data_IF_873247674348
#
_entry.id   IF_873247674348
#
_cell.length_a   1.000
_cell.length_b   1.000
_cell.length_c   1.000
_cell.angle_alpha   90.00
_cell.angle_beta   90.00
_cell.angle_gamma   90.00
#
_symmetry.space_group_name_H-M   'P 1'
#
loop_
_entity.id
_entity.type
_entity.pdbx_description
1 polymer ?
#
# COMPACT_ATOMS: atom_id res chain seq x y z
N UNK A 1 20.24 -58.17 -12.73
CA UNK A 1 20.08 -57.60 -11.87
C UNK A 1 20.33 -56.26 -12.68
N UNK A 2 19.05 -55.04 -12.36
CA UNK A 2 19.16 -53.78 -13.00
C UNK A 2 19.12 -52.83 -12.37
N UNK A 3 19.86 -52.18 -12.00
CA UNK A 3 19.76 -50.99 -10.96
C UNK A 3 19.52 -49.85 -11.85
N UNK A 4 17.97 -49.24 -11.61
CA UNK A 4 17.39 -48.00 -11.92
C UNK A 4 18.71 -46.92 -11.03
N UNK A 5 18.93 -45.66 -12.02
CA UNK A 5 19.70 -44.59 -11.19
C UNK A 5 18.85 -43.69 -11.06
N UNK A 6 18.76 -43.64 -8.98
CA UNK A 6 18.11 -42.90 -8.32
C UNK A 6 18.31 -41.63 -8.76
N UNK A 7 17.72 -40.69 -9.68
CA UNK A 7 18.41 -39.16 -9.98
C UNK A 7 17.81 -38.48 -8.61
N UNK A 8 18.56 -38.08 -8.38
CA UNK A 8 18.55 -37.27 -7.16
C UNK A 8 18.72 -35.66 -7.41
N UNK A 9 17.68 -35.30 -7.83
CA UNK A 9 17.80 -33.89 -8.27
C UNK A 9 17.23 -32.74 -7.53
N UNK A 10 18.52 -32.69 -7.14
CA UNK A 10 18.52 -31.83 -5.78
C UNK A 10 18.36 -29.98 -6.55
N UNK A 11 17.27 -29.37 -6.36
CA UNK A 11 16.54 -28.77 -6.20
C UNK A 11 17.40 -27.49 -5.13
N UNK A 12 18.23 -26.88 -5.40
CA UNK A 12 18.84 -25.80 -4.27
C UNK A 12 17.81 -25.27 -3.87
N UNK A 13 17.18 -25.00 -2.19
CA UNK A 13 16.58 -24.78 -1.33
C UNK A 13 15.88 -23.08 -1.38
N UNK A 14 17.23 -22.13 -2.24
CA UNK A 14 17.52 -20.87 -2.38
C UNK A 14 16.43 -20.37 -3.22
N UNK A 15 15.84 -20.86 -4.10
CA UNK A 15 14.95 -20.30 -4.95
C UNK A 15 13.32 -20.51 -4.79
N UNK A 16 12.97 -21.75 -3.85
CA UNK A 16 11.74 -22.60 -3.36
C UNK A 16 11.28 -21.45 -1.99
N UNK A 17 12.76 -21.30 -1.03
CA UNK A 17 12.28 -20.00 0.09
C UNK A 17 12.33 -18.79 -0.76
N UNK A 18 13.03 -18.25 -1.72
CA UNK A 18 12.37 -17.09 -2.40
C UNK A 18 11.32 -16.78 -2.61
N UNK A 19 11.03 -17.94 -3.98
CA UNK A 19 9.32 -17.92 -4.09
C UNK A 19 8.49 -17.55 -2.99
N UNK A 20 8.37 -18.52 -1.63
CA UNK A 20 7.53 -18.38 -0.75
C UNK A 20 7.64 -17.82 -0.05
N UNK A 21 8.54 -17.06 -0.23
CA UNK A 21 8.88 -15.48 0.82
C UNK A 21 7.69 -14.28 -0.27
N UNK A 22 8.01 -14.26 -1.13
CA UNK A 22 7.35 -13.21 -2.30
C UNK A 22 5.97 -13.54 -2.02
N UNK A 23 4.95 -15.04 -2.37
CA UNK A 23 4.14 -15.66 -2.28
C UNK A 23 3.46 -14.93 -0.71
N UNK A 24 3.87 -15.25 0.01
CA UNK A 24 3.27 -14.83 1.56
C UNK A 24 3.42 -12.91 1.10
N UNK A 25 4.19 -11.93 0.81
CA UNK A 25 4.07 -10.91 0.74
C UNK A 25 2.64 -10.62 -0.13
N UNK A 26 2.68 -11.28 -1.31
CA UNK A 26 1.95 -10.60 -2.34
C UNK A 26 -0.10 -10.83 -1.39
N UNK A 27 -0.10 -12.07 -0.86
CA UNK A 27 -1.26 -12.04 -0.60
C UNK A 27 -1.92 -11.28 0.82
N UNK A 28 -1.14 -11.47 1.86
CA UNK A 28 -1.75 -10.45 3.47
C UNK A 28 -0.14 -10.28 3.74
N UNK A 29 0.02 -8.91 3.46
CA UNK A 29 1.03 -8.09 4.16
C UNK A 29 0.30 -6.87 5.06
N UNK A 30 0.01 -7.04 6.33
CA UNK A 30 -0.64 -6.83 7.53
C UNK A 30 0.21 -5.62 7.84
N UNK A 31 1.44 -5.23 7.59
CA UNK A 31 2.34 -4.21 7.90
C UNK A 31 2.07 -3.50 6.99
N UNK A 32 2.18 -3.93 5.25
CA UNK A 32 1.60 -2.62 4.68
C UNK A 32 0.59 -1.94 4.40
N UNK A 33 -0.97 -2.91 4.75
CA UNK A 33 -1.79 -2.49 5.05
C UNK A 33 -1.81 -1.14 6.24
N UNK A 34 -1.56 -1.65 7.42
CA UNK A 34 -1.17 -0.95 8.48
C UNK A 34 -0.27 0.53 8.04
N UNK A 35 0.91 0.62 7.55
CA UNK A 35 1.34 1.45 7.06
C UNK A 35 0.51 2.73 6.46
N UNK A 36 -0.32 2.22 5.34
CA UNK A 36 -0.98 2.99 4.37
C UNK A 36 -2.34 3.85 5.11
N UNK A 37 -2.73 2.81 6.02
CA UNK A 37 -3.72 3.68 7.51
C UNK A 37 -2.94 4.78 8.14
N UNK A 38 -1.78 4.07 8.24
CA UNK A 38 -0.61 5.32 9.67
C UNK A 38 -0.70 5.78 8.66
N UNK A 39 -0.51 6.53 7.20
CA UNK A 39 -0.01 7.53 6.49
C UNK A 39 -1.05 8.23 6.32
N UNK A 40 -2.56 7.61 5.71
CA UNK A 40 -3.50 8.22 5.50
C UNK A 40 -3.92 9.24 6.88
N UNK A 41 -4.30 8.17 8.27
CA UNK A 41 -4.85 8.91 9.33
C UNK A 41 -3.47 10.24 10.03
N UNK A 42 -2.58 10.02 9.63
CA UNK A 42 -1.42 11.06 10.19
C UNK A 42 -1.68 12.23 8.95
N UNK A 43 -2.09 12.17 7.70
CA UNK A 43 -1.92 13.18 6.50
C UNK A 43 -3.17 14.07 6.96
N UNK A 44 -4.60 13.49 7.46
CA UNK A 44 -5.99 13.96 7.93
C UNK A 44 -5.53 15.23 8.34
N UNK A 45 -4.92 15.30 9.38
CA UNK A 45 -4.76 16.59 10.05
C UNK A 45 -4.19 17.98 9.43
N UNK A 46 -3.46 17.45 8.29
CA UNK A 46 -2.52 18.64 7.43
C UNK A 46 -3.16 18.51 6.28
N UNK A 47 -4.51 18.55 6.30
CA UNK A 47 -5.11 19.07 5.12
C UNK A 47 -5.83 20.47 5.55
N UNK A 48 -6.05 21.51 5.09
CA UNK A 48 -6.27 22.97 5.23
C UNK A 48 -7.47 23.11 5.60
N UNK A 49 -8.64 22.11 5.36
CA UNK A 49 -9.83 22.64 5.98
C UNK A 49 -10.25 22.02 7.36
N UNK A 50 -9.51 20.39 7.56
CA UNK A 50 -9.47 20.10 9.20
C UNK A 50 -9.35 20.94 10.11
N UNK A 51 -8.67 22.33 10.00
CA UNK A 51 -8.18 23.34 10.56
C UNK A 51 -7.29 22.78 12.39
N UNK A 52 -6.91 21.83 12.39
CA UNK A 52 -5.91 20.91 13.34
C UNK A 52 -5.44 22.04 14.06
N UNK A 53 -5.29 22.05 15.68
CA UNK A 53 -4.62 23.05 16.10
C UNK A 53 -2.87 22.55 16.15
N UNK A 54 -1.78 23.52 15.89
CA UNK A 54 -0.59 23.44 15.52
C UNK A 54 -0.23 22.14 16.31
N UNK A 55 0.01 22.08 17.34
CA UNK A 55 0.47 20.73 17.87
C UNK A 55 0.53 19.43 17.39
N UNK A 56 -0.82 19.17 16.97
CA UNK A 56 -1.51 17.86 16.22
C UNK A 56 -0.64 17.93 14.53
N UNK A 57 -1.02 19.17 14.50
CA UNK A 57 -0.22 19.01 12.59
C UNK A 57 1.06 19.06 12.63
N UNK A 58 2.01 19.69 13.79
CA UNK A 58 3.66 19.14 13.81
C UNK A 58 3.62 18.21 14.10
N UNK A 59 3.17 17.20 15.14
CA UNK A 59 3.65 15.70 15.09
C UNK A 59 3.14 14.70 14.18
N UNK A 60 1.95 15.25 13.44
CA UNK A 60 1.25 14.43 12.13
C UNK A 60 2.14 14.56 11.10
N UNK A 61 2.92 16.02 11.00
CA UNK A 61 3.47 15.79 9.72
C UNK A 61 4.54 15.37 9.91
N UNK A 62 5.76 15.44 10.99
CA UNK A 62 6.95 14.70 11.54
C UNK A 62 6.45 12.84 11.10
N UNK A 63 5.39 12.37 12.00
CA UNK A 63 5.12 11.59 11.87
C UNK A 63 4.88 10.17 10.40
N UNK A 64 3.92 11.47 9.19
CA UNK A 64 3.70 11.07 8.17
C UNK A 64 4.64 11.13 7.46
N UNK A 65 5.87 12.01 7.17
CA UNK A 65 7.12 12.30 6.58
C UNK A 65 7.94 11.19 7.02
N UNK A 66 8.02 10.59 8.07
CA UNK A 66 8.70 9.32 8.75
C UNK A 66 8.30 8.31 8.28
N UNK A 67 6.84 7.90 8.52
CA UNK A 67 6.19 7.10 7.55
C UNK A 67 6.07 7.14 6.10
N UNK A 68 5.96 7.83 5.81
CA UNK A 68 6.48 8.07 3.80
C UNK A 68 7.82 7.70 3.80
N UNK A 69 8.80 8.29 3.83
CA UNK A 69 9.87 8.49 3.69
C UNK A 69 10.83 7.04 4.03
N UNK A 70 10.40 6.41 5.40
CA UNK A 70 10.96 4.77 5.57
C UNK A 70 10.08 3.78 5.46
N UNK A 71 8.89 4.03 5.99
CA UNK A 71 7.67 3.09 6.24
C UNK A 71 7.49 2.63 4.88
N UNK A 72 7.05 3.23 3.94
CA UNK A 72 6.58 3.19 2.51
C UNK A 72 7.36 2.71 1.78
N UNK A 73 8.78 2.94 1.36
CA UNK A 73 9.92 1.69 0.70
C UNK A 73 9.90 0.52 1.08
N UNK A 74 9.97 0.70 2.42
CA UNK A 74 10.54 -0.22 3.42
C UNK A 74 9.49 -1.76 3.07
N UNK A 75 8.43 -1.22 3.76
CA UNK A 75 6.87 -2.31 3.67
C UNK A 75 5.98 -2.39 2.45
N UNK A 76 5.62 -1.10 2.02
CA UNK A 76 4.47 -0.53 0.93
C UNK A 76 5.30 -1.16 -0.51
N UNK A 77 6.47 -0.73 -0.85
CA UNK A 77 7.10 -1.05 -2.41
C UNK A 77 6.91 -2.09 -2.47
N UNK A 78 7.51 -3.26 -1.28
CA UNK A 78 8.12 -4.52 -2.12
C UNK A 78 6.47 -5.17 -1.85
N UNK A 79 5.73 -5.22 -0.90
CA UNK A 79 4.55 -5.61 -1.01
C UNK A 79 3.87 -5.12 -2.29
N UNK A 80 4.04 -4.17 -2.99
CA UNK A 80 3.45 -3.75 -4.11
C UNK A 80 3.67 -4.33 -5.30
N UNK A 81 5.17 -4.70 -5.35
CA UNK A 81 5.47 -5.25 -6.28
C UNK A 81 5.55 -6.25 -6.55
N UNK A 82 5.41 -7.43 -5.21
CA UNK A 82 4.74 -8.90 -4.96
C UNK A 82 3.58 -9.03 -5.74
N UNK A 83 2.43 -7.76 -5.37
CA UNK A 83 1.16 -8.08 -5.12
C UNK A 83 0.60 -7.62 -7.18
N UNK A 84 1.47 -6.94 -7.55
CA UNK A 84 1.42 -6.69 -8.81
C UNK A 84 1.54 -8.00 -9.60
N UNK A 85 2.25 -8.66 -9.16
CA UNK A 85 2.55 -10.45 -10.03
C UNK A 85 1.37 -11.35 -10.22
N UNK A 86 0.98 -11.04 -8.63
CA UNK A 86 -0.27 -11.34 -8.62
C UNK A 86 -1.94 -11.15 -9.25
N UNK A 87 -1.86 -9.60 -9.81
CA UNK A 87 -2.82 -9.23 -10.47
C UNK A 87 -2.49 -9.28 -11.56
N UNK A 88 -1.29 -9.57 -12.17
CA UNK A 88 -1.29 -9.61 -13.33
C UNK A 88 -1.66 -11.11 -13.97
N UNK A 89 -1.51 -11.92 -12.78
CA UNK A 89 -2.11 -13.43 -13.43
C UNK A 89 -3.88 -13.97 -12.84
N UNK A 90 -4.81 -12.73 -12.79
CA UNK A 90 -5.94 -12.74 -11.85
C UNK A 90 -6.35 -12.36 -13.01
N UNK A 91 -7.68 -14.01 -13.35
CA UNK A 91 -8.64 -13.84 -14.11
C UNK A 91 -9.94 -12.82 -13.41
N UNK A 92 -10.09 -11.97 -12.77
CA UNK A 92 -10.91 -11.14 -12.09
C UNK A 92 -10.68 -9.40 -12.43
N UNK A 93 -11.66 -9.47 -14.22
CA UNK A 93 -11.31 -7.87 -14.63
C UNK A 93 -11.18 -6.52 -13.41
N UNK A 94 -12.19 -6.79 -12.44
CA UNK A 94 -12.43 -5.92 -11.64
C UNK A 94 -11.02 -5.62 -10.47
N UNK A 95 -10.13 -6.57 -10.35
CA UNK A 95 -9.20 -6.62 -9.34
C UNK A 95 -8.05 -5.90 -10.23
N UNK A 96 -8.18 -6.86 -10.98
CA UNK A 96 -6.78 -5.85 -12.59
C UNK A 96 -6.71 -4.30 -12.44
N UNK A 97 -7.99 -3.90 -13.08
CA UNK A 97 -8.25 -2.44 -12.62
C UNK A 97 -7.95 -1.61 -11.74
N UNK A 98 -8.68 -2.27 -10.77
CA UNK A 98 -8.28 -1.48 -9.52
C UNK A 98 -7.13 -1.80 -8.91
N UNK A 99 -6.31 -2.25 -9.10
CA UNK A 99 -4.64 -2.48 -8.70
C UNK A 99 -4.22 -1.81 -9.56
N UNK A 100 -4.35 -1.82 -10.86
CA UNK A 100 -3.57 -0.72 -12.00
C UNK A 100 -3.78 0.55 -11.65
N UNK A 101 -5.24 1.10 -11.22
CA UNK A 101 -5.23 2.46 -10.62
C UNK A 101 -4.42 2.64 -9.74
N UNK A 102 -4.79 1.69 -8.30
CA UNK A 102 -3.54 2.02 -6.93
C UNK A 102 -2.23 2.32 -7.51
N UNK A 103 -1.87 1.47 -8.42
CA UNK A 103 -0.42 1.62 -8.77
C UNK A 103 -0.10 2.69 -9.14
N UNK A 104 -0.80 3.44 -10.17
CA UNK A 104 -0.70 4.84 -10.70
C UNK A 104 -0.92 5.86 -9.27
N UNK A 105 -1.73 5.46 -8.72
CA UNK A 105 -2.24 6.38 -7.43
C UNK A 105 -1.02 6.66 -6.61
N UNK A 106 -0.72 5.33 -6.35
CA UNK A 106 0.77 5.40 -5.21
C UNK A 106 2.17 5.66 -5.64
N UNK A 107 2.43 5.81 -7.22
CA UNK A 107 3.07 6.17 -7.44
C UNK A 107 3.31 7.79 -7.72
N UNK A 108 2.37 8.71 -7.82
CA UNK A 108 1.98 9.71 -7.89
C UNK A 108 1.93 10.23 -6.54
N UNK A 109 1.59 9.80 -5.79
CA UNK A 109 1.30 10.10 -4.27
C UNK A 109 3.00 9.87 -3.57
N UNK A 110 3.43 9.04 -3.70
CA UNK A 110 5.06 8.63 -3.76
C UNK A 110 5.87 10.13 -3.89
N UNK A 111 5.93 9.97 -5.35
CA UNK A 111 6.61 11.45 -6.20
C UNK A 111 6.30 12.53 -5.75
N UNK A 112 5.14 13.19 -5.30
CA UNK A 112 4.76 14.35 -4.84
C UNK A 112 4.97 14.20 -3.50
N UNK A 113 5.04 13.55 -2.41
CA UNK A 113 5.50 13.10 -1.27
C UNK A 113 7.08 13.41 -1.53
N UNK A 114 7.26 12.53 -2.14
CA UNK A 114 8.95 12.77 -1.83
C UNK A 114 9.43 14.20 -2.27
N UNK A 115 8.77 15.03 -2.83
CA UNK A 115 8.82 16.26 -3.05
C UNK A 115 9.24 17.15 -2.33
N UNK A 116 7.05 17.00 -1.57
CA UNK A 116 7.13 17.60 -0.64
C UNK A 116 7.32 17.82 0.64
N UNK A 117 7.92 16.41 1.49
CA UNK A 117 8.95 16.35 2.15
C UNK A 117 10.20 17.10 2.06
N UNK A 118 11.27 16.51 0.97
CA UNK A 118 12.47 17.88 0.99
C UNK A 118 12.45 18.97 0.63
N UNK A 119 11.31 19.54 -0.17
CA UNK A 119 11.18 21.23 -0.49
C UNK A 119 9.89 22.00 0.02
N UNK A 120 9.12 21.04 0.85
CA UNK A 120 7.71 21.78 0.98
C UNK A 120 7.11 22.28 -0.37
N UNK A 121 5.80 22.82 -0.01
CA UNK A 121 4.67 23.98 -0.80
C UNK A 121 5.20 25.33 -0.42
N UNK A 122 6.36 26.03 -0.97
CA UNK A 122 6.68 26.84 -1.14
C UNK A 122 6.12 28.69 -1.31
N UNK A 123 4.77 27.72 -2.08
CA UNK A 123 3.88 28.80 -2.64
C UNK A 123 3.93 29.50 -3.75
N UNK A 124 4.78 28.05 -4.34
CA UNK A 124 5.20 28.34 -6.05
C UNK A 124 4.61 27.32 -6.94
N UNK A 125 4.41 27.47 -8.16
CA UNK A 125 3.65 26.88 -9.23
C UNK A 125 3.67 25.42 -8.75
N UNK A 126 5.03 24.73 -8.57
CA UNK A 126 5.75 23.46 -8.89
C UNK A 126 5.26 23.08 -7.19
N UNK A 127 5.80 23.46 -6.06
CA UNK A 127 4.71 23.54 -5.07
C UNK A 127 3.56 23.12 -4.50
N UNK A 128 2.53 24.28 -5.61
CA UNK A 128 1.70 24.06 -5.43
C UNK A 128 0.97 22.48 -6.53
N UNK A 129 1.68 22.14 -7.10
CA UNK A 129 0.98 21.32 -8.32
C UNK A 129 1.25 19.75 -7.35
N UNK A 130 2.29 19.94 -6.86
CA UNK A 130 2.53 18.93 -6.58
C UNK A 130 2.17 18.32 -4.67
N UNK A 131 1.65 19.33 -3.75
CA UNK A 131 0.70 19.48 -2.97
C UNK A 131 -0.78 18.87 -3.43
N UNK A 132 -1.46 19.63 -4.23
CA UNK A 132 -2.61 19.24 -4.82
C UNK A 132 -2.79 17.74 -5.63
N UNK A 133 -1.53 17.31 -6.32
CA UNK A 133 -1.49 15.98 -6.89
C UNK A 133 -1.35 15.03 -5.45
N UNK A 134 -0.91 15.25 -4.89
CA UNK A 134 -0.64 14.59 -3.45
C UNK A 134 -2.01 14.39 -2.42
N UNK A 135 -2.48 15.34 -2.55
CA UNK A 135 -4.32 15.53 -1.67
C UNK A 135 -4.91 14.86 -2.42
N UNK A 136 -5.07 14.96 -3.51
CA UNK A 136 -6.06 14.34 -5.13
C UNK A 136 -5.95 13.15 -4.68
N UNK A 137 -4.84 12.50 -5.11
CA UNK A 137 -4.41 11.12 -5.39
C UNK A 137 -4.59 10.36 -4.19
N UNK A 138 -3.99 11.05 -2.95
CA UNK A 138 -4.43 10.22 -2.17
C UNK A 138 -6.03 9.89 -1.47
N UNK A 139 -6.64 11.02 -1.59
CA UNK A 139 -7.97 11.00 -1.23
C UNK A 139 -9.09 10.08 -2.56
N UNK A 140 -8.31 10.02 -3.04
CA UNK A 140 -9.05 8.86 -4.50
C UNK A 140 -8.46 7.45 -3.98
N UNK A 141 -7.36 7.62 -3.49
CA UNK A 141 -6.71 6.40 -3.42
C UNK A 141 -6.97 5.65 -1.79
N UNK A 142 -7.57 6.16 -0.79
CA UNK A 142 -8.03 5.95 0.23
C UNK A 142 -9.17 4.85 -0.08
N UNK A 143 -10.61 5.38 -0.51
CA UNK A 143 -11.48 5.14 -0.99
C UNK A 143 -11.10 3.53 -2.06
N UNK A 144 -10.63 3.79 -2.69
CA UNK A 144 -10.01 2.63 -3.45
C UNK A 144 -9.40 1.29 -3.12
N UNK A 145 -8.94 1.51 -2.36
CA UNK A 145 -8.13 0.60 -2.01
C UNK A 145 -8.67 -0.03 -0.17
N UNK A 146 -9.32 0.87 0.31
CA UNK A 146 -10.97 0.17 1.23
C UNK A 146 -11.40 -1.07 -0.07
N UNK A 147 -11.95 -0.50 -1.00
CA UNK A 147 -12.98 -1.10 -1.61
C UNK A 147 -12.21 -2.47 -2.40
N UNK A 148 -10.72 -2.28 -3.24
CA UNK A 148 -9.87 -3.23 -3.05
C UNK A 148 -9.98 -4.59 -2.44
N UNK A 149 -9.59 -3.92 -1.12
CA UNK A 149 -8.80 -4.68 0.04
C UNK A 149 -10.12 -5.32 1.13
N UNK A 150 -11.20 -4.80 0.41
CA UNK A 150 -12.38 -5.09 2.09
C UNK A 150 -12.72 -6.44 2.17
N UNK A 151 -12.72 -7.36 0.94
CA UNK A 151 -12.69 -8.69 1.54
C UNK A 151 -11.40 -9.50 2.07
N UNK A 152 -10.72 -8.97 2.15
CA UNK A 152 -8.81 -9.19 2.97
C UNK A 152 -8.64 -8.48 3.74
N UNK A 153 -8.85 -7.63 4.01
CA UNK A 153 -8.38 -6.22 4.60
C UNK A 153 -8.38 -6.62 6.03
N UNK A 154 -6.93 -5.86 6.63
CA UNK A 154 -7.23 -6.14 8.34
C UNK A 154 -8.74 -5.74 8.84
N UNK A 155 -9.45 -5.00 8.37
CA UNK A 155 -10.19 -4.36 9.17
C UNK A 155 -11.78 -5.88 8.87
N UNK A 156 -11.10 -6.69 7.98
CA UNK A 156 -12.38 -7.57 8.03
C UNK A 156 -13.34 -8.06 9.52
N UNK A 157 -12.50 -8.53 10.55
CA UNK A 157 -13.14 -8.36 11.46
C UNK A 157 -14.17 -7.07 11.88
N UNK A 158 -13.51 -6.16 11.78
CA UNK A 158 -14.81 -4.70 11.97
C UNK A 158 -15.83 -4.75 11.25
N UNK A 159 -15.78 -4.93 9.84
CA UNK A 159 -16.74 -5.13 9.00
C UNK A 159 -17.63 -6.18 9.21
N UNK A 160 -17.56 -7.04 9.60
CA UNK A 160 -18.42 -8.09 10.19
C UNK A 160 -19.05 -8.08 11.60
N UNK A 161 -18.79 -7.00 12.42
CA UNK A 161 -19.54 -6.70 13.20
C UNK A 161 -20.42 -5.23 13.19
N UNK A 162 -19.70 -4.69 11.67
CA UNK A 162 -20.61 -3.82 11.41
C UNK A 162 -21.65 -4.14 10.29
N UNK A 163 -21.76 -5.16 9.77
CA UNK A 163 -22.83 -6.45 9.64
C UNK A 163 -22.52 -6.04 7.99
N UNK A 164 -21.84 -5.58 7.43
CA UNK A 164 -21.37 -5.15 5.63
C UNK A 164 -21.02 -6.58 5.29
N UNK A 165 -20.21 -7.58 5.62
CA UNK A 165 -19.51 -8.69 5.65
C UNK A 165 -20.71 -10.12 5.69
N UNK A 166 -21.85 -10.19 5.03
CA UNK A 166 -22.60 -11.49 5.50
C UNK A 166 -21.57 -12.55 5.24
N UNK A 167 -22.25 -13.40 6.45
CA UNK A 167 -21.36 -14.88 6.47
C UNK A 167 -21.84 -15.54 5.56
N UNK A 168 -21.30 -15.34 4.49
CA UNK A 168 -21.86 -16.53 3.34
C UNK A 168 -21.58 -17.83 4.32
N UNK A 169 -22.38 -18.75 4.43
CA UNK A 169 -22.43 -20.55 5.09
C UNK A 169 -21.38 -20.76 3.63
#
# INVERSE_FOLDING_TARGET
MTTLPTRLTSRSPLPEAAAGYWWRLAYRHRAAEWTLYALLLTGLPLVAWWAADWPLQRWSLALHGLLGMFGAPLVVAPFWLAHRRLLQTSRKALLRVTGRLMEILLLIIAVSGFYLVWWGNRGDTLGAVMHWAHLIATLTFAPLLLRHAFRWSVLRPLWRRLGWLRTTP
#
